data_IF_308852609496
#
_entry.id   IF_308852609496
#
_cell.length_a   1.000
_cell.length_b   1.000
_cell.length_c   1.000
_cell.angle_alpha   90.00
_cell.angle_beta   90.00
_cell.angle_gamma   90.00
#
_symmetry.space_group_name_H-M   'P 1'
#
loop_
_entity.id
_entity.type
_entity.pdbx_description
1 polymer ?
#
# COMPACT_ATOMS: atom_id res chain seq x y z
N UNK A 1 2.39 4.54 -6.67
CA UNK A 1 1.68 4.68 -5.64
C UNK A 1 0.84 5.81 -5.16
N UNK A 2 0.58 6.88 -6.36
CA UNK A 2 -0.44 7.58 -6.17
C UNK A 2 -2.27 6.66 -6.13
N UNK A 3 -2.63 6.16 -6.74
CA UNK A 3 -3.71 5.33 -6.87
C UNK A 3 -4.15 4.55 -5.61
N UNK A 4 -2.60 4.20 -5.03
CA UNK A 4 -3.25 3.15 -3.56
C UNK A 4 -3.21 4.47 -2.58
N UNK A 5 -2.60 5.47 -2.27
CA UNK A 5 -3.07 7.04 -1.66
C UNK A 5 -4.56 7.18 -2.00
N UNK A 6 -4.93 7.36 -4.04
CA UNK A 6 -6.25 7.81 -3.09
C UNK A 6 -6.97 6.92 -2.92
N UNK A 7 -7.47 5.51 -3.05
CA UNK A 7 -7.79 4.04 -2.85
C UNK A 7 -7.81 4.22 -1.07
N UNK A 8 -6.93 5.05 -0.89
CA UNK A 8 -7.42 4.89 1.16
C UNK A 8 -7.75 5.63 1.56
N UNK A 9 -7.72 7.10 0.64
CA UNK A 9 -8.59 8.21 0.85
C UNK A 9 -10.07 7.95 0.63
N UNK A 10 -10.28 7.36 -0.36
CA UNK A 10 -11.67 7.71 -1.16
C UNK A 10 -12.43 5.91 0.01
N UNK A 11 -11.38 5.42 0.52
CA UNK A 11 -12.09 4.03 1.35
C UNK A 11 -12.93 3.28 0.82
N UNK A 12 -12.05 2.58 -0.83
CA UNK A 12 -12.74 1.75 -1.56
C UNK A 12 -11.77 1.10 -2.21
N UNK A 13 -11.04 -0.10 -2.08
CA UNK A 13 -10.28 -0.72 -2.31
C UNK A 13 -9.88 -0.98 -4.09
N UNK A 14 -11.08 -0.87 -4.45
CA UNK A 14 -11.53 -0.63 -6.15
C UNK A 14 -10.18 0.22 -6.79
N UNK A 15 -10.58 1.48 -5.78
CA UNK A 15 -9.25 2.66 -6.09
C UNK A 15 -8.03 2.42 -6.20
N UNK A 16 -7.71 1.28 -5.60
CA UNK A 16 -6.13 1.22 -5.45
C UNK A 16 -5.65 0.10 -6.32
N UNK A 17 -6.49 -0.84 -7.00
CA UNK A 17 -6.25 -1.54 -7.36
C UNK A 17 -5.38 -1.56 -8.48
N UNK A 18 -5.54 -0.32 -9.63
CA UNK A 18 -4.82 -0.03 -10.51
C UNK A 18 -3.26 -0.07 -10.10
N UNK A 19 -3.11 0.33 -9.14
CA UNK A 19 -1.79 0.61 -8.64
C UNK A 19 -1.16 -0.56 -8.56
N UNK A 20 -1.79 -1.80 -8.02
CA UNK A 20 -0.68 -3.21 -7.73
C UNK A 20 -0.97 -4.27 -8.99
N UNK A 21 -0.27 -5.28 -8.95
CA UNK A 21 -0.13 -6.38 -10.07
C UNK A 21 -1.04 -7.09 -9.22
N UNK A 22 -1.78 -7.75 -10.47
CA UNK A 22 -2.97 -8.86 -10.24
C UNK A 22 -2.39 -9.65 -8.87
N UNK A 23 -1.41 -10.43 -9.21
CA UNK A 23 -0.57 -11.35 -8.47
C UNK A 23 0.08 -10.46 -7.08
N UNK A 24 0.17 -9.26 -6.67
CA UNK A 24 0.52 -8.68 -5.57
C UNK A 24 0.57 -9.33 -4.40
N UNK A 25 1.49 -9.26 -3.05
CA UNK A 25 1.27 -9.62 -1.91
C UNK A 25 1.60 -8.31 -1.14
N UNK A 26 0.68 -8.72 0.21
CA UNK A 26 0.77 -8.00 1.39
C UNK A 26 1.70 -8.60 2.52
N UNK A 27 2.62 -8.45 3.41
CA UNK A 27 2.64 -8.73 4.61
C UNK A 27 2.71 -7.78 5.57
N UNK A 28 2.62 -7.96 6.85
CA UNK A 28 2.65 -7.19 8.27
C UNK A 28 2.21 -7.76 9.11
N UNK A 29 1.92 -6.87 10.62
CA UNK A 29 1.42 -7.42 11.55
C UNK A 29 0.60 -6.23 12.19
N UNK A 30 -0.58 -6.93 12.80
CA UNK A 30 -1.85 -6.13 12.89
C UNK A 30 -1.86 -6.55 14.83
N UNK A 31 -0.97 -5.77 15.71
CA UNK A 31 -1.00 -6.52 16.98
C UNK A 31 0.11 -7.55 16.69
N UNK A 32 -0.39 -8.56 17.46
CA UNK A 32 0.55 -9.85 17.07
C UNK A 32 -0.34 -10.96 16.12
N UNK A 33 -0.78 -10.33 15.38
CA UNK A 33 -1.46 -11.22 14.11
C UNK A 33 -0.74 -10.44 12.65
N UNK A 34 0.17 -12.30 11.74
CA UNK A 34 0.61 -11.85 11.01
C UNK A 34 -0.88 -11.30 9.48
N UNK A 35 -0.71 -10.54 9.07
CA UNK A 35 -1.46 -10.14 7.89
C UNK A 35 -0.76 -10.20 7.14
N UNK A 36 -1.01 -11.76 6.16
CA UNK A 36 0.04 -12.11 4.64
C UNK A 36 -1.30 -12.71 4.27
N UNK A 37 -0.47 -12.50 3.20
CA UNK A 37 -1.66 -12.79 1.71
C UNK A 37 -1.69 -12.15 0.46
N UNK A 38 -2.30 -12.89 -0.44
CA UNK A 38 -2.68 -11.91 -1.83
C UNK A 38 -2.84 -10.37 -1.60
N UNK A 39 -2.98 -9.68 -2.36
CA UNK A 39 -3.13 -8.07 -2.11
C UNK A 39 -4.64 -7.95 -1.80
N UNK A 40 -5.73 -8.90 -2.50
CA UNK A 40 -6.78 -8.57 -2.30
C UNK A 40 -7.43 -8.32 -0.91
N UNK A 41 -6.14 -9.03 0.41
CA UNK A 41 -6.71 -8.81 1.51
C UNK A 41 -6.70 -7.44 2.11
N UNK A 42 -5.86 -6.50 1.34
CA UNK A 42 -5.76 -4.76 1.49
C UNK A 42 -6.99 -3.98 1.29
N UNK A 43 -7.69 -4.68 -0.09
CA UNK A 43 -8.77 -4.11 -0.63
C UNK A 43 -9.76 -4.29 -0.11
N UNK A 44 -9.87 -5.57 0.62
CA UNK A 44 -10.73 -6.09 1.87
C UNK A 44 -11.30 -5.15 3.47
N UNK A 45 -9.25 -5.10 3.49
CA UNK A 45 -9.59 -4.47 4.64
C UNK A 45 -9.92 -2.62 4.37
N UNK A 46 -9.83 -2.12 3.40
CA UNK A 46 -10.04 -1.06 2.94
C UNK A 46 -11.36 -0.72 2.84
N UNK A 47 -12.12 -1.52 2.32
CA UNK A 47 -13.48 -1.63 1.87
C UNK A 47 -14.49 -1.04 3.51
N UNK A 48 -13.52 -1.89 4.05
CA UNK A 48 -14.11 -2.45 6.02
C UNK A 48 -14.14 -1.21 6.53
N UNK A 49 -12.81 -0.46 6.58
CA UNK A 49 -12.17 0.38 7.48
C UNK A 49 -12.94 1.69 6.81
N UNK A 50 -13.36 1.67 5.68
CA UNK A 50 -13.85 3.15 5.19
C UNK A 50 -13.19 4.06 4.41
N UNK A 51 -13.22 5.59 4.24
CA UNK A 51 -12.55 6.31 4.00
C UNK A 51 -11.61 7.29 4.84
N UNK A 52 -10.24 6.98 4.69
CA UNK A 52 -9.26 7.74 5.37
C UNK A 52 -8.92 9.24 5.12
N UNK A 53 -10.24 10.28 5.67
CA UNK A 53 -10.12 11.34 4.78
C UNK A 53 -9.22 12.52 5.24
N UNK A 54 -8.42 12.06 6.41
CA UNK A 54 -7.62 12.87 6.80
C UNK A 54 -6.34 12.41 7.19
N UNK A 55 -5.86 11.22 5.78
CA UNK A 55 -5.12 10.89 5.34
C UNK A 55 -3.73 11.57 5.20
N UNK A 56 -2.23 11.83 5.65
CA UNK A 56 -1.41 12.23 5.54
C UNK A 56 -0.38 11.45 4.50
N UNK A 57 0.38 11.39 3.52
CA UNK A 57 1.34 10.52 3.28
C UNK A 57 2.63 11.40 2.81
N UNK A 58 3.94 10.61 3.16
CA UNK A 58 5.11 11.22 2.27
C UNK A 58 5.93 10.19 2.07
N UNK A 59 6.32 10.27 0.88
CA UNK A 59 7.23 9.41 0.27
C UNK A 59 8.36 9.29 0.55
N UNK A 60 9.20 9.05 1.49
CA UNK A 60 10.86 9.28 2.60
C UNK A 60 12.24 8.53 1.80
N UNK A 61 11.77 7.67 0.60
CA UNK A 61 12.83 7.14 -0.04
C UNK A 61 12.42 6.66 -1.67
N UNK A 62 13.19 6.31 -2.49
CA UNK A 62 12.71 6.06 -3.94
C UNK A 62 14.00 5.31 -4.83
N UNK A 63 14.11 4.01 -4.63
CA UNK A 63 15.50 3.61 -5.30
C UNK A 63 14.68 3.16 -6.65
N UNK A 64 15.29 3.54 -8.03
CA UNK A 64 15.18 2.97 -9.37
C UNK A 64 16.16 2.31 -9.96
N UNK A 65 16.08 1.08 -10.44
CA UNK A 65 17.39 0.77 -10.89
C UNK A 65 16.56 0.01 -12.48
N UNK A 66 16.78 0.22 -13.48
CA UNK A 66 15.93 -0.31 -14.75
C UNK A 66 14.07 -0.08 -14.55
N UNK A 67 14.14 -1.52 -14.10
CA UNK A 67 12.76 -2.27 -14.42
C UNK A 67 12.13 -2.07 -13.06
N UNK A 68 12.85 -2.43 -12.03
CA UNK A 68 12.35 -2.37 -10.78
C UNK A 68 12.69 -1.43 -10.22
N UNK A 69 11.82 -1.13 -8.75
CA UNK A 69 12.04 -0.09 -7.38
C UNK A 69 11.76 -0.35 -6.22
N UNK A 70 12.26 0.26 -5.16
CA UNK A 70 11.97 0.09 -4.24
C UNK A 70 11.26 1.47 -3.51
N UNK A 71 10.09 1.40 -2.98
CA UNK A 71 9.61 2.71 -2.17
C UNK A 71 9.12 2.86 -0.74
N UNK A 72 9.38 3.89 -0.07
CA UNK A 72 9.11 3.70 1.37
C UNK A 72 8.02 4.83 1.51
N UNK A 73 6.96 4.38 1.85
CA UNK A 73 5.95 5.40 2.16
C UNK A 73 5.21 5.61 3.89
N UNK A 74 5.59 6.81 4.28
CA UNK A 74 5.00 7.33 5.64
C UNK A 74 3.47 7.34 5.51
N UNK A 75 2.47 6.95 6.34
CA UNK A 75 1.37 7.28 6.30
C UNK A 75 0.30 7.63 7.70
N UNK A 76 0.34 8.74 7.94
CA UNK A 76 -0.43 9.18 9.33
C UNK A 76 -1.61 9.31 9.19
N UNK A 77 -2.33 9.01 9.83
CA UNK A 77 -4.18 9.26 10.33
C UNK A 77 -4.69 8.22 9.05
N UNK A 78 -3.99 7.42 8.86
CA UNK A 78 -4.77 6.14 8.33
C UNK A 78 -6.05 5.69 8.95
N UNK A 79 -7.28 6.28 9.26
CA UNK A 79 -8.46 5.91 9.92
C UNK A 79 -7.95 5.87 11.47
N UNK A 80 -6.70 7.04 11.81
CA UNK A 80 -6.37 6.48 13.36
C UNK A 80 -5.11 6.01 13.48
N UNK A 81 -4.96 5.44 12.28
CA UNK A 81 -3.11 4.51 12.26
C UNK A 81 -2.42 5.17 11.70
N UNK A 82 -1.22 4.91 11.95
CA UNK A 82 0.18 5.32 11.82
C UNK A 82 0.85 4.04 10.65
N UNK A 83 1.11 4.09 9.51
CA UNK A 83 1.83 2.85 8.85
C UNK A 83 2.97 3.21 8.45
N UNK A 84 4.20 2.65 8.38
CA UNK A 84 5.24 2.61 7.60
C UNK A 84 5.42 1.57 6.50
N UNK A 85 5.64 1.99 5.09
CA UNK A 85 4.96 0.78 3.93
C UNK A 85 6.22 0.92 3.28
N UNK A 86 7.01 -0.76 2.98
CA UNK A 86 7.75 -0.88 1.72
C UNK A 86 7.46 -1.56 0.75
N UNK A 87 7.41 -0.64 -0.45
CA UNK A 87 7.05 -1.33 -1.81
C UNK A 87 8.40 -1.81 -2.56
N UNK A 88 7.79 -3.05 -3.25
CA UNK A 88 8.94 -3.18 -4.36
C UNK A 88 7.84 -3.28 -5.99
N UNK A 89 8.52 -2.69 -6.82
CA UNK A 89 7.22 -2.20 -8.14
C UNK A 89 8.59 -2.83 -9.10
N UNK A 90 7.62 -3.38 -10.21
CA UNK A 90 8.39 -4.09 -11.55
C UNK A 90 7.57 -3.27 -12.69
N UNK A 91 8.39 -2.46 -13.30
CA UNK A 91 7.46 -1.78 -15.19
C UNK A 91 6.93 -3.08 -15.98
N UNK A 92 5.86 -3.09 -15.71
CA UNK A 92 5.21 -4.01 -16.68
C UNK A 92 4.37 -3.44 -17.92
N UNK A 93 4.95 -3.68 -18.97
CA UNK A 93 4.43 -3.02 -20.27
C UNK A 93 3.96 -1.53 -20.11
N UNK A 94 5.21 -1.16 -19.81
CA UNK A 94 5.66 0.65 -19.34
C UNK A 94 4.96 1.50 -18.60
N UNK A 95 4.62 0.29 -17.42
CA UNK A 95 3.91 0.54 -16.15
C UNK A 95 4.48 0.36 -15.05
N UNK A 96 4.54 0.84 -14.16
CA UNK A 96 5.12 0.60 -12.80
C UNK A 96 4.06 -0.36 -12.19
N UNK A 97 3.92 -0.97 -11.75
CA UNK A 97 3.27 -2.17 -10.73
C UNK A 97 3.88 -2.43 -9.74
N UNK A 98 2.77 -2.11 -8.41
CA UNK A 98 3.57 -2.81 -6.69
C UNK A 98 3.21 -3.99 -7.05
N UNK A 99 4.31 -4.40 -6.73
CA UNK A 99 4.37 -6.49 -6.40
C UNK A 99 4.29 -7.18 -5.40
N UNK A 100 4.72 -5.94 -4.42
CA UNK A 100 4.77 -6.15 -2.65
C UNK A 100 4.27 -5.23 -1.92
N UNK A 101 4.15 -5.39 -0.93
CA UNK A 101 3.57 -4.33 0.35
C UNK A 101 4.10 -5.01 1.05
N UNK A 102 5.12 -4.41 2.20
CA UNK A 102 5.16 -4.98 3.90
C UNK A 102 5.24 -3.64 4.55
N UNK A 103 4.46 -3.87 5.46
CA UNK A 103 3.94 -2.68 6.40
C UNK A 103 4.15 -2.26 7.71
N UNK A 104 4.67 -1.79 8.54
CA UNK A 104 4.67 -1.52 10.12
C UNK A 104 3.36 -0.73 10.78
N UNK A 105 2.56 -1.23 11.01
CA UNK A 105 1.67 -0.24 12.10
C UNK A 105 2.45 -0.11 13.34
N UNK A 106 2.70 1.35 13.65
CA UNK A 106 2.66 1.87 14.79
C UNK A 106 1.96 1.76 15.80
N UNK A 107 1.77 1.67 17.03
CA UNK A 107 1.44 1.38 18.22
C UNK A 107 1.35 2.31 18.59
#
# INVERSE_FOLDING_TARGET
VQFYIDGAKSGKGEDMKSAFHKDATIFGYIGEDLFAGPIQKLFDWNDKNGPATELKTEITDIDIVGTIATVRLESDNWTGHKFTDFFTLLKVDGTWKIMNKVFYLHT
#
